data_IF_419531745963
#
_entry.id   IF_419531745963
#
_cell.length_a   1.000
_cell.length_b   1.000
_cell.length_c   1.000
_cell.angle_alpha   90.00
_cell.angle_beta   90.00
_cell.angle_gamma   90.00
#
_symmetry.space_group_name_H-M   'P 1'
#
loop_
_entity.id
_entity.type
_entity.pdbx_description
1 polymer ?
#
# COMPACT_ATOMS: atom_id res chain seq x y z
N UNK A 1 0.35 14.91 9.46
CA UNK A 1 0.73 14.30 8.55
C UNK A 1 -0.82 14.62 7.87
N UNK A 2 -0.48 14.68 6.38
CA UNK A 2 -1.58 15.56 5.19
C UNK A 2 -1.50 13.97 4.20
N UNK A 3 -2.92 13.38 4.39
CA UNK A 3 -3.66 12.73 3.70
C UNK A 3 -4.00 13.05 2.79
N UNK A 4 -4.00 12.28 0.77
CA UNK A 4 -4.25 13.21 -0.11
C UNK A 4 -5.58 11.97 -0.43
N UNK A 5 -6.57 12.17 -1.17
CA UNK A 5 -7.38 11.76 -2.10
C UNK A 5 -7.37 12.14 -3.39
N UNK A 6 -7.07 10.98 -3.91
CA UNK A 6 -6.29 11.16 -5.37
C UNK A 6 -7.67 10.89 -5.90
N UNK A 7 -8.44 9.70 -5.83
CA UNK A 7 -9.54 9.60 -6.82
C UNK A 7 -10.55 8.67 -5.27
N UNK A 8 -11.62 9.46 -5.57
CA UNK A 8 -12.86 8.41 -4.81
C UNK A 8 -12.86 6.84 -5.43
N UNK A 9 -13.29 5.87 -4.78
CA UNK A 9 -13.61 4.69 -4.65
C UNK A 9 -14.02 4.41 -5.96
N UNK A 10 -15.69 4.75 -5.78
CA UNK A 10 -16.81 5.01 -6.42
C UNK A 10 -16.60 5.85 -8.09
N UNK A 11 -15.48 6.26 -8.37
CA UNK A 11 -14.96 6.96 -9.71
C UNK A 11 -14.00 6.29 -10.69
N UNK A 12 -14.16 6.30 -11.63
CA UNK A 12 -13.17 6.17 -12.77
C UNK A 12 -12.12 7.23 -12.57
N UNK A 13 -11.00 6.34 -13.16
CA UNK A 13 -9.28 7.20 -13.19
C UNK A 13 -9.70 7.80 -14.50
N UNK A 14 -9.09 9.42 -14.00
CA UNK A 14 -9.51 10.20 -15.47
C UNK A 14 -8.28 11.28 -14.75
N UNK A 15 -8.17 12.46 -16.39
CA UNK A 15 -7.32 13.15 -15.83
C UNK A 15 -6.93 13.84 -14.76
N UNK A 16 -8.09 14.86 -13.75
CA UNK A 16 -8.36 14.99 -12.93
C UNK A 16 -7.43 14.18 -11.65
N UNK A 17 -7.40 13.02 -11.72
CA UNK A 17 -6.73 12.35 -10.70
C UNK A 17 -5.08 12.17 -10.90
N UNK A 18 -4.81 11.91 -12.39
CA UNK A 18 -3.86 12.49 -12.78
C UNK A 18 -2.83 14.08 -12.35
N UNK A 19 -3.23 14.76 -12.33
CA UNK A 19 -3.30 16.44 -12.03
C UNK A 19 -3.43 16.35 -10.38
N UNK A 20 -4.01 15.90 -9.51
CA UNK A 20 -4.01 15.55 -8.18
C UNK A 20 -2.64 14.80 -8.00
N UNK A 21 -2.75 13.48 -8.38
CA UNK A 21 -1.28 12.68 -8.14
C UNK A 21 0.08 13.96 -8.64
N UNK A 22 0.06 14.13 -9.39
CA UNK A 22 1.11 14.97 -9.90
C UNK A 22 1.34 16.32 -9.13
N UNK A 23 0.88 16.52 -8.09
CA UNK A 23 0.85 17.51 -7.88
C UNK A 23 1.33 17.56 -5.99
N UNK A 24 1.19 16.21 -5.60
CA UNK A 24 1.77 15.85 -4.08
C UNK A 24 3.30 15.72 -4.30
N UNK A 25 3.71 16.73 -3.05
CA UNK A 25 5.02 17.10 -2.72
C UNK A 25 5.70 15.82 -2.53
N UNK A 26 6.58 15.36 -2.53
CA UNK A 26 7.57 14.18 -1.81
C UNK A 26 8.15 14.58 -0.70
N UNK A 27 7.39 14.30 0.67
CA UNK A 27 7.70 14.42 1.60
C UNK A 27 8.75 12.95 2.65
N UNK A 28 8.95 13.00 2.84
CA UNK A 28 10.03 12.60 4.03
C UNK A 28 8.83 11.20 4.72
N UNK A 29 9.42 10.55 5.53
CA UNK A 29 8.78 9.41 6.37
C UNK A 29 8.04 8.65 5.74
N UNK A 30 7.29 7.69 6.12
CA UNK A 30 6.18 6.58 6.11
C UNK A 30 5.16 6.43 6.74
N UNK A 31 4.23 7.32 7.27
CA UNK A 31 3.34 7.17 7.92
C UNK A 31 2.05 6.56 7.77
N UNK A 32 2.20 4.98 7.35
CA UNK A 32 1.49 4.13 7.03
C UNK A 32 0.72 3.79 8.09
N UNK A 33 0.85 3.69 9.22
CA UNK A 33 -0.11 3.36 10.34
C UNK A 33 -1.14 4.41 10.67
N UNK A 34 -1.00 6.11 10.39
CA UNK A 34 -1.37 6.86 10.45
C UNK A 34 -2.34 6.85 9.03
N UNK A 35 -2.49 6.58 8.07
CA UNK A 35 -3.14 6.44 6.53
C UNK A 35 -3.86 5.54 6.84
N UNK A 36 -3.23 3.89 7.66
CA UNK A 36 -4.63 3.21 7.87
C UNK A 36 -5.19 3.26 8.57
N UNK A 37 -4.77 4.69 9.61
CA UNK A 37 -6.41 4.55 10.71
C UNK A 37 -7.38 5.55 10.11
N UNK A 38 -6.64 6.53 9.13
CA UNK A 38 -7.74 7.58 8.24
C UNK A 38 -8.57 7.21 7.33
N UNK A 39 -8.56 5.64 6.55
CA UNK A 39 -9.15 4.82 6.00
C UNK A 39 -9.64 3.90 6.23
N UNK A 40 -9.63 3.12 7.18
CA UNK A 40 -10.44 2.12 8.23
C UNK A 40 -11.82 2.02 8.46
N UNK A 41 -12.41 3.43 8.25
CA UNK A 41 -13.99 3.94 8.36
C UNK A 41 -14.45 3.84 7.01
N UNK A 42 -13.72 3.68 6.15
CA UNK A 42 -13.88 3.45 4.35
C UNK A 42 -14.13 2.10 4.37
N UNK A 43 -12.79 1.54 4.96
CA UNK A 43 -12.71 0.05 4.10
C UNK A 43 -13.58 -0.67 5.37
N UNK A 44 -13.88 -0.38 6.51
CA UNK A 44 -14.76 -0.92 7.36
C UNK A 44 -16.16 -0.94 6.40
N UNK A 45 -16.86 -0.34 5.86
CA UNK A 45 -17.93 0.02 5.07
C UNK A 45 -18.16 -0.19 4.18
N UNK A 46 -17.11 -0.34 3.55
CA UNK A 46 -17.00 -1.06 1.81
C UNK A 46 -16.54 -1.98 1.82
N UNK A 47 -15.68 -2.56 2.57
CA UNK A 47 -14.91 -4.13 2.57
C UNK A 47 -14.61 -4.67 1.30
N UNK A 48 -13.81 -4.08 0.96
CA UNK A 48 -12.77 -4.51 -0.11
C UNK A 48 -12.55 -5.78 -0.41
N UNK A 49 -12.24 -7.31 -1.02
CA UNK A 49 -11.76 -8.06 -1.11
C UNK A 49 -10.19 -8.11 -0.94
N UNK A 50 -9.89 -7.02 -1.54
CA UNK A 50 -7.96 -6.94 -1.99
C UNK A 50 -7.64 -5.65 -1.14
N UNK A 51 -6.59 -5.27 -0.29
CA UNK A 51 -6.11 -3.99 -0.69
C UNK A 51 -4.78 -3.98 -0.59
N UNK A 52 -4.30 -2.88 -1.67
CA UNK A 52 -2.94 -3.45 -2.17
C UNK A 52 -2.16 -1.85 -1.77
N UNK A 53 -1.11 -2.13 -0.63
CA UNK A 53 0.21 -1.45 -0.51
C UNK A 53 1.05 -0.97 -1.51
N UNK A 54 1.78 -0.16 -1.99
CA UNK A 54 2.96 0.27 -2.37
C UNK A 54 3.79 1.11 -1.59
N UNK A 55 5.08 0.16 -1.16
CA UNK A 55 5.49 1.36 -0.42
C UNK A 55 7.35 1.17 -0.67
N UNK A 56 7.74 2.25 -0.38
CA UNK A 56 9.15 2.47 -0.90
C UNK A 56 10.43 2.12 0.63
N UNK A 57 9.77 1.99 1.45
CA UNK A 57 10.54 2.24 2.75
C UNK A 57 10.06 1.33 3.85
N UNK A 58 10.24 1.29 5.12
CA UNK A 58 10.19 0.96 6.38
C UNK A 58 8.88 1.78 6.84
N UNK A 59 7.62 0.99 7.49
CA UNK A 59 6.76 2.81 7.89
C UNK A 59 7.65 2.80 9.29
N UNK A 60 7.08 4.16 9.50
CA UNK A 60 7.52 4.90 10.95
C UNK A 60 7.31 4.33 12.37
N UNK A 61 6.44 3.84 12.18
CA UNK A 61 5.66 3.05 13.56
C UNK A 61 5.19 1.54 12.87
N UNK A 62 6.16 0.19 12.76
CA UNK A 62 5.91 -1.14 12.34
C UNK A 62 4.63 -1.91 13.26
N UNK A 63 4.54 -1.48 14.68
CA UNK A 63 3.95 -2.44 15.67
C UNK A 63 2.50 -1.59 15.42
N UNK A 64 2.44 -0.50 15.18
CA UNK A 64 0.57 0.21 14.98
C UNK A 64 0.67 -0.42 13.55
N UNK A 65 1.53 -0.16 12.51
CA UNK A 65 0.86 -1.01 11.08
C UNK A 65 0.67 -2.22 11.61
N UNK A 66 1.39 -3.39 12.17
CA UNK A 66 1.02 -4.40 12.09
C UNK A 66 -0.39 -4.95 13.07
N UNK A 67 -0.80 -3.73 13.93
CA UNK A 67 -2.32 -3.74 14.69
C UNK A 67 -3.13 -3.58 13.60
N UNK A 68 -2.92 -2.49 12.50
CA UNK A 68 -3.78 -2.14 11.68
C UNK A 68 -3.99 -3.12 10.57
N UNK A 69 -3.28 -3.94 10.19
CA UNK A 69 -2.94 -4.78 9.33
C UNK A 69 -4.28 -6.39 9.59
N UNK A 70 -3.62 -6.65 11.27
CA UNK A 70 -4.30 -7.87 11.67
C UNK A 70 -5.91 -7.13 11.72
N UNK A 71 -6.51 -5.68 11.97
CA UNK A 71 -7.66 -5.06 12.40
C UNK A 71 -8.20 -5.31 10.50
N UNK A 72 -7.74 -4.91 9.61
CA UNK A 72 -8.25 -5.15 8.06
C UNK A 72 -8.22 -6.78 7.58
N UNK A 73 -7.08 -7.24 8.24
CA UNK A 73 -7.87 -8.85 8.12
C UNK A 73 -8.93 -9.41 8.65
N UNK A 74 -8.99 -8.96 10.13
CA UNK A 74 -10.11 -9.75 10.86
C UNK A 74 -11.92 -9.09 9.78
N UNK A 75 -11.53 -8.11 9.07
CA UNK A 75 -12.85 -7.39 8.15
C UNK A 75 -12.67 -8.68 7.00
N UNK A 76 -12.12 -9.25 7.09
CA UNK A 76 -11.72 -10.31 6.01
C UNK A 76 -11.10 -9.51 4.41
N UNK A 77 -10.84 -8.44 5.10
CA UNK A 77 -10.14 -8.23 3.96
C UNK A 77 -8.30 -8.65 3.29
N UNK A 78 -7.99 -9.20 2.72
CA UNK A 78 -6.92 -9.64 2.21
C UNK A 78 -6.11 -8.13 1.95
N UNK A 79 -5.01 -7.83 2.43
CA UNK A 79 -3.71 -7.67 2.58
C UNK A 79 -2.81 -7.77 1.70
N UNK A 80 -2.13 -7.15 0.82
CA UNK A 80 -0.94 -7.83 0.05
C UNK A 80 -0.54 -6.13 0.11
N UNK A 81 0.97 -6.31 -0.73
CA UNK A 81 2.03 -5.36 -0.40
C UNK A 81 3.04 -5.50 -1.47
N UNK A 82 3.68 -4.27 -2.38
CA UNK A 82 4.50 -4.34 -2.81
C UNK A 82 5.89 -3.53 -2.63
N UNK A 83 7.12 -3.97 -2.39
CA UNK A 83 8.02 -3.13 -1.45
C UNK A 83 8.75 -2.80 -3.02
N UNK A 84 8.67 -1.06 -3.27
CA UNK A 84 9.62 -0.62 -4.40
C UNK A 84 10.98 -0.11 -3.50
N UNK A 85 12.39 -0.72 -4.62
CA UNK A 85 13.71 -0.85 -3.83
C UNK A 85 14.22 0.00 -4.94
N UNK A 86 15.17 0.58 -4.79
CA UNK A 86 16.57 0.99 -5.27
C UNK A 86 17.14 -0.26 -7.07
N UNK A 87 17.22 -1.05 -5.99
CA UNK A 87 17.67 -2.24 -6.59
C UNK A 87 17.07 -3.48 -6.22
N UNK A 88 17.52 -4.78 -6.95
CA UNK A 88 16.49 -5.14 -6.59
C UNK A 88 16.56 -6.41 -5.02
N UNK A 89 18.00 -6.43 -3.98
CA UNK A 89 18.27 -6.76 -2.89
C UNK A 89 17.77 -5.73 -2.02
N UNK A 90 17.34 -4.01 -2.06
CA UNK A 90 16.89 -3.52 -1.43
C UNK A 90 15.37 -3.78 -1.61
N UNK A 91 14.87 -4.03 -2.71
CA UNK A 91 13.47 -4.19 -2.84
C UNK A 91 12.92 -5.35 -1.96
N UNK A 92 13.83 -6.43 -2.12
CA UNK A 92 14.00 -8.08 -1.37
C UNK A 92 13.62 -7.66 0.23
N UNK A 93 14.67 -6.22 0.49
CA UNK A 93 14.32 -6.52 2.07
C UNK A 93 13.35 -5.80 2.13
N UNK A 94 12.93 -5.18 1.30
CA UNK A 94 11.67 -4.29 1.87
C UNK A 94 10.24 -4.87 1.74
N UNK A 95 10.37 -6.12 0.63
CA UNK A 95 9.22 -6.82 0.74
C UNK A 95 8.74 -7.79 1.81
N UNK A 96 10.01 -8.20 2.53
CA UNK A 96 10.47 -8.99 3.49
C UNK A 96 9.57 -8.75 5.10
N UNK A 97 10.47 -7.53 5.14
CA UNK A 97 9.84 -5.90 6.06
C UNK A 97 8.47 -6.12 6.13
N UNK A 98 7.63 -5.90 5.12
CA UNK A 98 6.41 -5.96 4.97
C UNK A 98 5.78 -6.99 5.55
N UNK A 99 6.26 -8.24 4.81
CA UNK A 99 5.74 -9.59 5.47
C UNK A 99 5.75 -10.08 6.58
N UNK A 100 6.40 -9.00 7.84
CA UNK A 100 7.18 -9.22 9.15
C UNK A 100 5.56 -8.45 9.57
N UNK A 101 4.58 -7.52 9.01
CA UNK A 101 3.79 -6.85 9.20
C UNK A 101 2.56 -6.92 9.10
N UNK A 102 2.74 -8.37 8.32
CA UNK A 102 1.49 -9.25 8.49
C UNK A 102 0.36 -9.71 7.00
N UNK A 103 1.06 -8.64 6.35
CA UNK A 103 0.49 -8.92 4.76
C UNK A 103 1.08 -10.46 4.26
N UNK A 104 -0.51 -10.90 3.23
CA UNK A 104 -0.91 -11.92 3.14
C UNK A 104 0.53 -12.25 1.95
N UNK A 105 0.27 -12.03 1.32
CA UNK A 105 0.93 -11.46 -0.04
C UNK A 105 2.04 -10.31 -0.10
N UNK A 106 3.68 -10.41 -0.32
CA UNK A 106 4.60 -9.21 -0.74
C UNK A 106 5.38 -9.69 -2.06
N UNK A 107 5.46 -8.76 -2.69
CA UNK A 107 6.51 -8.61 -3.82
C UNK A 107 7.61 -7.64 -3.76
N UNK A 108 8.68 -7.75 -4.20
CA UNK A 108 9.68 -6.55 -4.23
C UNK A 108 9.99 -5.78 -5.52
N UNK A 109 9.71 -4.41 -6.30
CA UNK A 109 10.16 -4.64 -7.63
C UNK A 109 11.26 -2.73 -7.75
N UNK A 110 12.05 -2.80 -7.92
CA UNK A 110 13.63 -2.25 -8.01
C UNK A 110 12.94 -1.15 -9.63
N UNK A 111 11.99 -1.68 -10.80
CA UNK A 111 11.92 -0.63 -11.50
C UNK A 111 10.55 0.08 -12.01
N UNK A 112 10.22 0.89 -11.85
CA UNK A 112 8.75 1.85 -12.32
C UNK A 112 8.51 1.04 -13.34
N UNK A 113 8.66 0.56 -14.05
CA UNK A 113 7.96 -0.17 -15.56
C UNK A 113 7.38 -1.49 -15.16
N UNK A 114 8.19 -2.07 -13.68
CA UNK A 114 7.68 -3.80 -13.95
C UNK A 114 6.62 -3.52 -13.07
N UNK A 115 6.31 -2.38 -12.35
CA UNK A 115 5.25 -2.48 -11.19
C UNK A 115 3.59 -2.73 -11.62
N UNK A 116 3.42 -2.71 -13.03
CA UNK A 116 2.13 -3.14 -13.55
C UNK A 116 1.91 -5.24 -13.74
N UNK A 117 2.71 -5.52 -14.06
CA UNK A 117 3.35 -7.29 -13.91
C UNK A 117 3.05 -7.52 -12.80
N UNK A 118 3.93 -7.11 -12.00
CA UNK A 118 4.02 -6.90 -10.24
C UNK A 118 2.61 -7.12 -9.26
N UNK A 119 1.90 -5.71 -9.99
CA UNK A 119 0.19 -5.91 -9.22
C UNK A 119 -0.31 -6.96 -9.90
N UNK A 120 -0.28 -7.44 -11.02
CA UNK A 120 -0.83 -8.61 -11.40
C UNK A 120 -0.58 -9.49 -11.04
N UNK A 121 0.59 -9.73 -10.89
CA UNK A 121 1.16 -11.31 -10.43
C UNK A 121 0.87 -11.24 -9.07
N UNK A 122 1.10 -10.38 -8.11
CA UNK A 122 0.38 -10.31 -6.32
C UNK A 122 -1.06 -10.96 -6.29
N UNK A 123 -1.97 -10.00 -7.33
CA UNK A 123 -3.40 -9.94 -7.08
C UNK A 123 -3.64 -11.54 -7.42
N UNK A 124 -3.29 -12.24 -8.42
CA UNK A 124 -3.27 -13.62 -9.23
C UNK A 124 -3.53 -14.58 -8.09
N UNK A 125 -2.44 -15.22 -6.94
CA UNK A 125 -2.49 -15.39 -6.43
C UNK A 125 -2.90 -15.53 -5.20
N UNK A 126 -3.88 -14.54 -5.25
CA UNK A 126 -5.07 -14.36 -3.55
C UNK A 126 -6.15 -14.93 -3.61
#
# INVERSE_FOLDING_TARGET
>A
MVCWLIKPEDLKWNNSCAKRLAQIPANGGTPLAEVYDKIYPILHSKKPNIFLTLSDGEPSDPFAVRSMVKSFKSLGIKMVAIGVGRDTRNATIIATNLKYLGFERTLGVSRLKDIPNKVLNVLSDV
#
